data_IF_569737290740
#
_entry.id   IF_569737290740
#
_cell.length_a   1.000
_cell.length_b   1.000
_cell.length_c   1.000
_cell.angle_alpha   90.00
_cell.angle_beta   90.00
_cell.angle_gamma   90.00
#
_symmetry.space_group_name_H-M   'P 1'
#
loop_
_entity.id
_entity.type
_entity.pdbx_description
1 polymer ?
#
# COMPACT_ATOMS: atom_id res chain seq x y z
N UNK A 1 -33.75 66.71 47.74
CA UNK A 1 -33.79 66.58 46.70
C UNK A 1 -32.76 64.90 46.37
N UNK A 2 -33.24 63.89 46.07
CA UNK A 2 -32.64 62.55 45.68
C UNK A 2 -33.18 61.37 44.60
N UNK A 3 -32.43 61.97 43.74
CA UNK A 3 -32.92 61.22 42.42
C UNK A 3 -32.98 59.86 42.91
N UNK A 4 -34.28 59.20 42.10
CA UNK A 4 -34.19 57.61 41.66
C UNK A 4 -33.66 57.40 40.82
N UNK A 5 -32.44 56.43 40.71
CA UNK A 5 -31.70 55.91 39.78
C UNK A 5 -32.82 54.24 39.50
N UNK A 6 -33.85 54.22 38.35
CA UNK A 6 -34.10 53.05 37.71
C UNK A 6 -33.37 51.79 36.97
N UNK A 7 -32.97 50.83 37.13
CA UNK A 7 -31.91 49.85 36.75
C UNK A 7 -33.18 49.23 35.72
N UNK A 8 -33.44 49.65 34.88
CA UNK A 8 -33.87 48.60 33.88
C UNK A 8 -32.81 47.66 32.86
N UNK A 9 -31.94 46.90 33.53
CA UNK A 9 -30.79 46.25 32.70
C UNK A 9 -31.78 45.14 31.97
N UNK A 10 -32.35 45.20 30.35
CA UNK A 10 -32.58 43.89 30.14
C UNK A 10 -31.42 43.30 29.61
N UNK A 11 -31.41 41.77 29.93
CA UNK A 11 -30.34 40.95 29.57
C UNK A 11 -30.39 40.96 28.01
N UNK A 12 -29.17 41.26 27.32
CA UNK A 12 -29.23 40.74 25.64
C UNK A 12 -29.23 39.49 25.38
N UNK A 13 -29.80 39.24 24.51
CA UNK A 13 -30.23 37.83 23.86
C UNK A 13 -28.68 36.99 22.91
N UNK A 14 -28.79 36.22 22.97
CA UNK A 14 -27.48 35.58 22.67
C UNK A 14 -27.73 35.09 21.41
N UNK A 15 -26.63 35.92 20.72
CA UNK A 15 -26.33 35.82 18.95
C UNK A 15 -26.70 34.26 18.39
N UNK A 16 -27.01 34.07 17.62
CA UNK A 16 -27.62 32.75 16.96
C UNK A 16 -25.64 32.56 16.45
N UNK A 17 -25.47 31.31 16.49
CA UNK A 17 -23.55 30.49 15.99
C UNK A 17 -24.28 30.89 14.38
N UNK A 18 -22.82 31.74 13.73
CA UNK A 18 -22.65 31.12 12.41
C UNK A 18 -23.33 29.91 11.34
N UNK A 19 -23.92 29.72 10.92
CA UNK A 19 -23.96 28.70 10.19
C UNK A 19 -23.02 28.12 9.44
N UNK A 20 -22.21 27.05 9.65
CA UNK A 20 -21.13 26.92 8.26
C UNK A 20 -21.65 26.96 7.02
N UNK A 21 -21.06 27.60 6.41
CA UNK A 21 -21.73 27.17 4.42
C UNK A 21 -20.84 26.14 4.18
N UNK A 22 -21.44 25.21 3.59
CA UNK A 22 -20.40 24.20 3.00
C UNK A 22 -19.35 25.09 1.81
N UNK A 23 -18.09 24.99 1.63
CA UNK A 23 -17.35 25.54 0.88
C UNK A 23 -17.12 25.23 -0.47
N UNK A 24 -17.57 26.10 -1.33
CA UNK A 24 -17.62 25.60 -2.76
C UNK A 24 -16.81 24.74 -3.41
N UNK A 25 -15.44 24.29 -2.53
CA UNK A 25 -14.53 23.76 -3.46
C UNK A 25 -14.85 22.22 -2.94
N UNK A 26 -16.13 21.45 -3.03
CA UNK A 26 -16.62 20.55 -2.69
C UNK A 26 -17.10 19.99 -4.03
N UNK A 27 -17.23 20.91 -5.02
CA UNK A 27 -18.63 20.27 -5.95
C UNK A 27 -17.85 19.81 -7.34
N UNK A 28 -16.25 19.77 -7.49
CA UNK A 28 -15.33 19.85 -8.29
C UNK A 28 -14.55 18.38 -8.32
N UNK A 29 -14.85 17.49 -7.24
CA UNK A 29 -14.45 16.21 -7.22
C UNK A 29 -15.36 15.13 -7.31
N UNK A 30 -14.66 15.36 -9.23
CA UNK A 30 -15.56 14.12 -10.10
C UNK A 30 -15.10 12.74 -9.14
N UNK A 31 -16.22 11.53 -9.09
CA UNK A 31 -15.47 10.29 -8.81
C UNK A 31 -14.38 9.71 -9.56
N UNK A 32 -13.31 9.94 -8.42
CA UNK A 32 -12.36 9.23 -8.97
C UNK A 32 -12.09 7.99 -9.63
N UNK A 33 -11.59 7.83 -10.93
CA UNK A 33 -12.03 6.87 -11.53
C UNK A 33 -11.29 5.54 -10.71
N UNK A 34 -12.34 4.57 -10.25
CA UNK A 34 -11.58 3.54 -9.43
C UNK A 34 -11.30 2.80 -10.22
N UNK A 35 -9.55 2.96 -9.66
CA UNK A 35 -8.46 2.24 -10.63
C UNK A 35 -8.29 0.52 -11.18
N UNK A 36 -8.71 0.30 -12.03
CA UNK A 36 -8.70 -1.19 -12.54
C UNK A 36 -8.06 -2.12 -11.93
N UNK A 37 -8.44 -3.03 -11.49
CA UNK A 37 -7.48 -3.93 -11.12
C UNK A 37 -6.38 -4.43 -11.57
N UNK A 38 -4.93 -3.84 -10.92
CA UNK A 38 -3.74 -3.72 -12.12
C UNK A 38 -3.67 -5.23 -12.43
N UNK A 39 -3.65 -5.20 -13.91
CA UNK A 39 -3.44 -6.81 -14.16
C UNK A 39 -2.37 -7.57 -13.59
N UNK A 40 -2.54 -8.77 -13.19
CA UNK A 40 -1.52 -9.67 -12.19
C UNK A 40 -0.15 -10.18 -13.50
N UNK A 41 0.67 -10.43 -12.33
CA UNK A 41 2.12 -10.44 -13.19
C UNK A 41 2.30 -11.49 -14.23
N UNK A 42 0.93 -12.82 -14.34
CA UNK A 42 1.18 -13.43 -14.65
C UNK A 42 -0.29 -14.00 -15.95
N UNK A 43 -1.11 -12.67 -15.86
CA UNK A 43 -2.41 -12.97 -16.41
C UNK A 43 -2.11 -13.29 -17.71
N UNK A 44 -0.92 -13.19 -18.75
CA UNK A 44 -1.52 -13.95 -20.30
C UNK A 44 -0.61 -15.07 -20.25
N UNK A 45 -0.66 -15.73 -19.30
CA UNK A 45 0.17 -17.35 -19.17
C UNK A 45 1.63 -16.82 -19.92
N UNK A 46 2.03 -16.34 -20.78
CA UNK A 46 3.51 -15.65 -20.94
C UNK A 46 4.64 -15.85 -19.75
N UNK A 47 5.58 -17.31 -19.64
CA UNK A 47 6.72 -16.70 -18.66
C UNK A 47 7.27 -15.74 -18.74
N UNK A 48 7.24 -15.24 -17.77
CA UNK A 48 7.63 -13.81 -17.87
C UNK A 48 9.19 -13.51 -17.68
N UNK A 49 10.04 -13.02 -18.88
CA UNK A 49 11.73 -12.40 -18.49
C UNK A 49 11.77 -11.90 -17.40
N UNK A 50 13.50 -12.26 -16.68
CA UNK A 50 13.65 -11.55 -15.40
C UNK A 50 13.51 -10.00 -15.86
N UNK A 51 14.02 -9.20 -16.70
CA UNK A 51 13.73 -7.77 -17.30
C UNK A 51 12.41 -7.60 -16.69
N UNK A 52 11.40 -7.99 -17.59
CA UNK A 52 10.20 -7.69 -17.41
C UNK A 52 10.02 -8.10 -15.85
N UNK A 53 10.29 -8.55 -14.77
CA UNK A 53 10.24 -9.26 -13.66
C UNK A 53 10.90 -7.55 -12.17
N UNK A 54 11.99 -7.31 -13.28
CA UNK A 54 12.98 -6.17 -12.54
C UNK A 54 12.23 -5.10 -12.66
N UNK A 55 11.93 -4.90 -14.47
CA UNK A 55 11.07 -3.71 -14.86
C UNK A 55 9.55 -3.42 -13.57
N UNK A 56 8.69 -4.60 -13.95
CA UNK A 56 7.82 -4.62 -12.61
C UNK A 56 7.49 -4.58 -11.12
N UNK A 57 8.98 -4.78 -10.58
CA UNK A 57 9.45 -4.42 -9.58
C UNK A 57 9.87 -2.91 -9.07
N UNK A 58 10.47 -2.20 -10.28
CA UNK A 58 10.77 -1.22 -10.22
C UNK A 58 9.58 0.38 -10.31
N UNK A 59 8.76 -0.63 -11.17
CA UNK A 59 7.62 0.04 -11.11
C UNK A 59 6.77 0.46 -10.53
N UNK A 60 6.50 -0.69 -9.55
CA UNK A 60 5.61 -1.22 -8.20
C UNK A 60 5.87 0.26 -7.09
N UNK A 61 5.09 0.20 -6.57
CA UNK A 61 5.15 1.15 -5.73
C UNK A 61 6.17 0.91 -4.11
N UNK A 62 6.23 -0.52 -4.04
CA UNK A 62 6.61 -1.05 -2.68
C UNK A 62 5.81 -1.46 -2.09
N UNK A 63 4.65 -1.17 -1.65
CA UNK A 63 3.90 -0.96 -0.41
C UNK A 63 3.56 -2.00 -0.34
N UNK A 64 3.66 -2.75 0.84
CA UNK A 64 3.80 -4.08 1.48
C UNK A 64 1.90 -4.17 2.10
N UNK A 65 0.87 -5.24 1.62
CA UNK A 65 -0.08 -4.88 2.06
C UNK A 65 0.03 -5.71 3.85
N UNK A 66 -1.32 -4.46 4.28
CA UNK A 66 -1.44 -4.91 5.32
C UNK A 66 -0.35 -4.21 6.54
N UNK A 67 0.73 -3.12 6.17
CA UNK A 67 1.51 -2.89 6.83
C UNK A 67 1.82 -1.06 6.39
N UNK A 68 2.34 -0.43 7.27
CA UNK A 68 2.47 0.84 6.75
C UNK A 68 3.66 1.11 5.65
N UNK A 69 4.76 -0.20 5.86
CA UNK A 69 6.28 -0.12 5.26
C UNK A 69 6.15 -0.25 3.87
N UNK A 70 6.95 -0.31 3.46
CA UNK A 70 7.20 0.20 1.39
C UNK A 70 8.75 -0.42 1.46
N UNK A 71 8.62 -1.30 0.44
CA UNK A 71 10.18 -1.54 -0.32
C UNK A 71 10.65 -0.80 -1.19
N UNK A 72 11.89 -0.13 -0.34
CA UNK A 72 12.58 0.86 -1.24
C UNK A 72 13.49 -0.10 -2.40
N UNK A 73 13.77 1.08 -3.59
CA UNK A 73 14.27 0.90 -4.91
C UNK A 73 15.19 -0.18 -4.57
N UNK A 74 16.06 -0.16 -4.13
CA UNK A 74 16.74 -1.04 -3.63
C UNK A 74 16.42 -2.63 -3.31
N UNK A 75 15.89 -2.52 -2.21
CA UNK A 75 15.43 -4.18 -2.12
C UNK A 75 14.09 -4.77 -2.67
N UNK A 76 13.87 -3.71 -3.47
CA UNK A 76 12.83 -4.55 -4.97
C UNK A 76 13.57 -5.33 -5.77
N UNK A 77 14.79 -4.05 -6.45
CA UNK A 77 15.73 -4.66 -6.73
C UNK A 77 16.68 -5.66 -6.62
N UNK A 78 17.02 -5.44 -5.03
CA UNK A 78 17.68 -6.97 -4.57
C UNK A 78 16.69 -8.02 -4.39
N UNK A 79 15.58 -8.50 -4.33
CA UNK A 79 14.72 -9.19 -4.45
C UNK A 79 14.94 -10.07 -5.79
N UNK A 80 14.59 -9.47 -6.34
CA UNK A 80 14.81 -9.91 -8.12
C UNK A 80 15.95 -10.79 -7.91
N UNK A 81 17.54 -10.22 -7.65
CA UNK A 81 18.41 -11.19 -7.41
C UNK A 81 18.16 -12.65 -6.76
N UNK A 82 18.06 -12.20 -5.35
CA UNK A 82 18.10 -13.00 -4.34
C UNK A 82 16.96 -14.08 -3.95
N UNK A 83 15.81 -13.43 -4.73
CA UNK A 83 14.53 -14.96 -4.72
C UNK A 83 14.54 -15.38 -5.90
N UNK A 84 14.89 -14.86 -7.26
CA UNK A 84 15.06 -15.10 -8.27
C UNK A 84 16.72 -15.19 -8.83
N UNK A 85 16.86 -16.28 -8.40
CA UNK A 85 18.56 -16.49 -8.54
C UNK A 85 18.51 -17.20 -10.10
N UNK A 86 19.58 -16.68 -11.07
CA UNK A 86 19.58 -17.20 -12.16
C UNK A 86 19.78 -18.61 -12.44
N UNK A 87 20.57 -19.30 -11.27
CA UNK A 87 21.05 -20.85 -11.11
C UNK A 87 20.04 -21.59 -10.76
N UNK A 88 18.73 -21.28 -10.22
CA UNK A 88 17.29 -21.88 -10.18
C UNK A 88 16.71 -21.87 -11.12
N UNK A 89 15.99 -20.89 -11.03
CA UNK A 89 15.31 -19.89 -12.21
C UNK A 89 15.15 -20.04 -13.64
N UNK A 90 16.71 -20.00 -13.64
CA UNK A 90 17.06 -19.71 -15.32
C UNK A 90 16.85 -18.00 -15.76
N UNK A 91 16.85 -17.73 -17.04
CA UNK A 91 16.28 -16.67 -17.48
C UNK A 91 14.90 -16.18 -17.60
N UNK A 92 14.30 -17.23 -17.60
CA UNK A 92 12.51 -16.67 -17.47
C UNK A 92 11.97 -17.47 -16.60
N UNK A 93 10.77 -17.19 -16.13
CA UNK A 93 10.10 -17.18 -15.04
C UNK A 93 8.59 -17.73 -14.75
N UNK A 94 8.33 -18.82 -15.07
CA UNK A 94 6.94 -19.36 -15.22
C UNK A 94 6.10 -18.69 -13.85
N UNK A 95 4.90 -19.03 -14.10
CA UNK A 95 3.97 -18.65 -12.53
C UNK A 95 4.64 -20.11 -11.85
N UNK A 96 4.59 -21.21 -11.81
CA UNK A 96 4.69 -22.52 -11.27
C UNK A 96 6.38 -21.82 -10.47
N UNK A 97 7.72 -21.45 -10.98
CA UNK A 97 8.53 -20.76 -10.58
C UNK A 97 8.26 -19.74 -9.68
N UNK A 98 7.31 -18.86 -9.88
CA UNK A 98 6.88 -17.73 -8.91
C UNK A 98 6.41 -18.06 -7.41
N UNK A 99 5.36 -19.26 -7.93
CA UNK A 99 4.65 -20.16 -6.21
C UNK A 99 5.55 -20.71 -5.77
N UNK A 100 6.94 -21.48 -6.27
CA UNK A 100 7.85 -22.04 -5.74
C UNK A 100 8.19 -20.91 -5.29
N UNK A 101 9.22 -20.27 -5.55
CA UNK A 101 10.20 -19.35 -5.04
C UNK A 101 9.21 -19.01 -3.61
N UNK A 102 8.22 -18.52 -3.52
CA UNK A 102 6.91 -18.13 -2.39
C UNK A 102 7.21 -19.37 -1.00
N UNK A 103 6.74 -20.63 -2.16
CA UNK A 103 7.22 -21.67 -1.05
C UNK A 103 8.46 -21.79 -0.15
N UNK A 104 9.74 -21.79 -1.33
CA UNK A 104 10.55 -21.51 -0.53
C UNK A 104 10.83 -20.17 0.54
N UNK A 105 10.40 -19.29 0.29
CA UNK A 105 10.45 -18.06 1.37
C UNK A 105 9.80 -18.15 2.39
N UNK A 106 8.51 -19.40 2.41
CA UNK A 106 7.78 -19.62 3.64
C UNK A 106 8.85 -20.89 4.78
N UNK A 107 9.21 -21.52 4.02
CA UNK A 107 10.55 -22.61 4.32
C UNK A 107 11.41 -21.74 5.05
N UNK A 108 12.18 -21.08 4.58
CA UNK A 108 12.93 -20.05 4.98
C UNK A 108 12.33 -19.30 6.33
N UNK A 109 11.27 -19.18 6.57
CA UNK A 109 10.62 -18.21 7.53
C UNK A 109 10.64 -19.29 8.58
N UNK A 110 9.95 -20.34 8.39
CA UNK A 110 9.93 -21.53 9.24
C UNK A 110 11.20 -22.32 9.94
N UNK A 111 12.18 -21.65 8.90
CA UNK A 111 13.51 -22.49 9.47
C UNK A 111 13.95 -21.12 10.58
N UNK A 112 14.16 -19.80 10.12
CA UNK A 112 14.41 -18.53 10.52
C UNK A 112 14.61 -18.70 12.19
N UNK A 113 15.77 -18.37 12.98
CA UNK A 113 15.22 -18.58 13.98
C UNK A 113 14.34 -16.77 15.01
N UNK A 114 15.70 -16.01 14.31
CA UNK A 114 15.05 -15.09 14.63
C UNK A 114 13.41 -14.35 14.49
N UNK A 115 12.89 -13.72 15.08
CA UNK A 115 11.62 -12.66 15.09
C UNK A 115 11.59 -11.53 13.66
N UNK A 116 12.68 -11.00 14.02
CA UNK A 116 13.09 -9.95 12.92
C UNK A 116 13.34 -10.34 11.53
N UNK A 117 13.95 -11.47 10.94
CA UNK A 117 14.19 -12.05 9.88
C UNK A 117 12.94 -12.48 9.32
N UNK A 118 11.98 -13.80 10.86
CA UNK A 118 10.60 -14.40 10.14
C UNK A 118 9.67 -12.96 9.57
N UNK A 119 9.70 -11.89 10.26
CA UNK A 119 8.72 -10.75 9.59
C UNK A 119 9.16 -10.03 8.37
N UNK A 120 10.51 -9.98 8.32
CA UNK A 120 11.31 -9.82 6.67
C UNK A 120 10.84 -10.35 6.11
N UNK A 121 11.05 -12.03 5.74
CA UNK A 121 10.70 -13.15 4.96
C UNK A 121 9.11 -12.85 4.80
N UNK A 122 8.43 -12.92 5.65
CA UNK A 122 6.66 -12.45 5.46
C UNK A 122 6.40 -11.33 4.62
N UNK A 123 6.76 -9.83 5.33
CA UNK A 123 6.99 -9.00 4.55
C UNK A 123 7.39 -9.17 3.14
N UNK A 124 8.18 -9.41 2.08
CA UNK A 124 8.35 -10.58 0.99
C UNK A 124 7.29 -11.12 0.59
N UNK A 125 7.52 -12.37 1.01
CA UNK A 125 6.16 -12.97 0.65
C UNK A 125 4.30 -12.27 0.66
N UNK A 126 4.28 -11.34 1.32
CA UNK A 126 2.86 -10.85 0.94
C UNK A 126 3.13 -9.32 -0.11
N UNK A 127 4.24 -8.94 0.21
CA UNK A 127 4.52 -8.12 -1.36
C UNK A 127 4.83 -8.86 -2.23
N UNK A 128 5.31 -10.18 -2.82
CA UNK A 128 4.92 -10.82 -4.17
C UNK A 128 3.84 -11.33 -4.17
N UNK A 129 2.69 -12.21 -3.54
CA UNK A 129 1.47 -12.40 -3.37
C UNK A 129 0.90 -11.22 -4.29
N UNK A 130 0.91 -9.85 -3.74
CA UNK A 130 0.16 -8.77 -4.13
C UNK A 130 0.78 -8.76 -5.30
N UNK A 131 2.09 -8.99 -5.99
CA UNK A 131 1.93 -8.57 -7.21
C UNK A 131 2.08 -9.34 -8.56
N UNK A 132 1.96 -10.80 -8.39
CA UNK A 132 0.94 -11.55 -8.52
C UNK A 132 -0.67 -11.62 -9.01
N UNK A 133 -1.46 -10.54 -8.20
CA UNK A 133 -2.39 -10.71 -8.10
C UNK A 133 -3.25 -11.34 -7.72
N UNK A 134 -2.94 -11.80 -6.55
CA UNK A 134 -3.67 -12.43 -5.16
C UNK A 134 -3.68 -11.16 -4.11
N UNK A 135 -5.12 -11.15 -3.68
CA UNK A 135 -5.55 -10.24 -3.04
C UNK A 135 -5.78 -10.82 -1.20
#
# INVERSE_FOLDING_TARGET
>A
MGIFFNNNRRPSAPRPAPKKRPGFFDMLVGPTPKAAPKPGLFETKKPLSRQDLRQSLRKDTGQIPGTSRKFSFKEREGMEKGIFNYKKYGGRISEQDFKGAIGDLEKNRRLSKSYAERSKIQDKISYLRRLKGEK
#
